data_IF_883568280091
#
_entry.id   IF_883568280091
#
_cell.length_a   1.000
_cell.length_b   1.000
_cell.length_c   1.000
_cell.angle_alpha   90.00
_cell.angle_beta   90.00
_cell.angle_gamma   90.00
#
_symmetry.space_group_name_H-M   'P 1'
#
loop_
_entity.id
_entity.type
_entity.pdbx_description
1 polymer ?
#
# COMPACT_ATOMS: atom_id res chain seq x y z
N UNK A 1 -20.92 1.35 14.40
CA UNK A 1 -19.38 1.78 14.00
C UNK A 1 -18.43 1.30 13.65
N UNK A 2 -18.28 -0.24 13.46
CA UNK A 2 -17.43 -1.19 12.67
C UNK A 2 -17.65 -1.14 11.53
N UNK A 3 -19.09 -1.04 10.85
CA UNK A 3 -20.06 -1.07 9.52
C UNK A 3 -19.16 -0.06 8.89
N UNK A 4 -19.87 1.01 9.57
CA UNK A 4 -19.40 2.89 8.87
C UNK A 4 -17.70 2.77 9.05
N UNK A 5 -16.72 2.59 9.83
CA UNK A 5 -15.57 2.83 9.95
C UNK A 5 -14.71 1.47 8.60
N UNK A 6 -15.35 0.66 8.69
CA UNK A 6 -15.09 -0.32 7.42
C UNK A 6 -15.62 0.22 6.26
N UNK A 7 -16.41 0.52 5.95
CA UNK A 7 -17.41 1.03 4.97
C UNK A 7 -16.47 2.33 4.32
N UNK A 8 -16.07 3.37 5.35
CA UNK A 8 -15.08 4.69 4.88
C UNK A 8 -13.84 4.04 4.61
N UNK A 9 -13.44 3.55 5.00
CA UNK A 9 -12.34 2.56 4.39
C UNK A 9 -11.85 1.65 3.41
N UNK A 10 -13.11 1.24 2.87
CA UNK A 10 -13.40 1.11 1.71
C UNK A 10 -13.65 2.00 0.87
N UNK A 11 -13.84 3.04 1.17
CA UNK A 11 -14.46 4.13 -0.13
C UNK A 11 -13.20 5.06 -0.29
N UNK A 12 -11.78 4.97 1.17
CA UNK A 12 -10.91 5.55 0.48
C UNK A 12 -10.14 4.96 0.31
N UNK A 13 -9.94 4.04 0.20
CA UNK A 13 -9.39 2.68 -0.19
C UNK A 13 -9.35 2.72 -2.26
N UNK A 14 -10.81 2.87 -2.62
CA UNK A 14 -11.11 3.27 -3.93
C UNK A 14 -10.73 4.63 -4.22
N UNK A 15 -11.05 5.44 -3.43
CA UNK A 15 -10.41 6.83 -3.96
C UNK A 15 -9.20 7.10 -3.92
N UNK A 16 -8.05 5.99 -3.73
CA UNK A 16 -6.87 6.06 -3.52
C UNK A 16 -6.48 4.91 -4.74
N UNK A 17 -7.25 4.01 -5.22
CA UNK A 17 -6.88 3.01 -6.19
C UNK A 17 -7.16 4.67 -7.00
N UNK A 18 -7.99 4.86 -7.53
CA UNK A 18 -8.68 5.72 -8.80
C UNK A 18 -7.48 7.16 -8.81
N UNK A 19 -7.29 7.32 -8.04
CA UNK A 19 -5.81 8.28 -7.83
C UNK A 19 -4.38 7.61 -8.15
N UNK A 20 -4.29 6.19 -8.26
CA UNK A 20 -3.04 5.72 -8.67
C UNK A 20 -3.43 5.25 -9.93
N UNK A 21 -4.33 5.26 -10.63
CA UNK A 21 -4.51 4.59 -11.82
C UNK A 21 -4.56 6.12 -12.68
N UNK A 22 -4.65 7.47 -12.10
CA UNK A 22 -4.94 8.30 -12.32
C UNK A 22 -2.95 9.01 -12.43
N UNK A 23 -2.35 8.55 -11.64
CA UNK A 23 -1.16 9.05 -12.22
C UNK A 23 -0.30 8.01 -13.05
N UNK A 24 -0.81 6.82 -13.88
CA UNK A 24 -0.35 6.41 -15.03
C UNK A 24 -1.13 7.20 -16.47
N UNK A 25 -2.48 7.59 -16.02
CA UNK A 25 -3.15 8.33 -17.27
C UNK A 25 -2.58 9.81 -17.66
N UNK A 26 -2.46 10.49 -16.55
CA UNK A 26 -1.51 12.04 -16.70
C UNK A 26 -0.61 12.29 -17.37
N UNK A 27 -0.36 13.00 -18.11
CA UNK A 27 1.22 13.47 -18.72
C UNK A 27 2.65 13.36 -17.47
N UNK A 28 3.18 12.62 -17.68
CA UNK A 28 3.63 12.38 -17.04
C UNK A 28 5.56 11.81 -17.89
N UNK A 29 6.98 12.06 -17.27
CA UNK A 29 7.90 11.83 -18.39
C UNK A 29 8.68 10.52 -17.36
N UNK A 30 7.76 9.89 -16.73
CA UNK A 30 8.14 8.62 -15.88
C UNK A 30 7.57 7.32 -16.73
N UNK A 31 8.18 6.60 -17.12
CA UNK A 31 8.58 5.48 -17.58
C UNK A 31 7.55 4.30 -16.35
N UNK A 32 7.00 3.74 -16.78
CA UNK A 32 6.12 2.60 -15.74
C UNK A 32 6.46 1.35 -15.58
N UNK A 33 7.58 1.31 -16.27
CA UNK A 33 8.62 -0.08 -16.42
C UNK A 33 9.99 0.12 -15.31
N UNK A 34 10.64 1.20 -14.90
CA UNK A 34 11.94 1.48 -14.18
C UNK A 34 11.76 2.68 -13.33
N UNK A 35 10.55 3.69 -13.27
CA UNK A 35 10.85 4.48 -12.44
C UNK A 35 9.85 4.14 -11.62
N UNK A 36 10.35 4.65 -10.06
CA UNK A 36 9.45 4.25 -8.61
C UNK A 36 7.89 5.31 -8.84
N UNK A 37 6.59 4.52 -8.29
CA UNK A 37 5.61 5.46 -7.85
C UNK A 37 5.72 6.41 -7.46
N UNK A 38 6.87 6.47 -6.13
CA UNK A 38 7.25 7.48 -5.70
C UNK A 38 7.53 8.77 -6.51
N UNK A 39 7.95 8.69 -7.36
CA UNK A 39 8.81 9.73 -8.45
C UNK A 39 7.71 10.62 -9.06
N UNK A 40 6.59 9.86 -8.76
CA UNK A 40 5.05 11.00 -9.19
C UNK A 40 5.00 11.94 -8.07
N UNK A 41 5.33 11.75 -7.01
CA UNK A 41 5.02 12.35 -5.60
C UNK A 41 6.43 13.75 -5.72
N UNK A 42 7.42 13.64 -6.94
CA UNK A 42 7.83 15.03 -7.16
C UNK A 42 7.60 15.86 -8.77
N UNK A 43 7.60 16.68 -9.11
CA UNK A 43 7.87 17.31 -9.84
C UNK A 43 6.29 18.01 -10.27
N UNK A 44 5.79 17.55 -11.74
CA UNK A 44 4.45 18.13 -12.37
C UNK A 44 3.10 17.42 -11.46
N UNK A 45 3.38 16.10 -11.17
CA UNK A 45 2.34 15.20 -11.17
C UNK A 45 2.07 15.23 -9.46
N UNK A 46 3.34 15.68 -8.56
CA UNK A 46 3.05 15.59 -6.98
C UNK A 46 1.88 16.48 -6.18
N UNK A 47 1.33 17.16 -6.80
CA UNK A 47 -0.07 17.27 -6.34
C UNK A 47 -0.98 16.15 -6.18
N UNK A 48 -0.85 15.04 -6.98
CA UNK A 48 -2.02 13.54 -7.38
C UNK A 48 -1.09 12.57 -6.15
N UNK A 49 0.21 12.83 -6.22
CA UNK A 49 0.87 11.83 -5.67
C UNK A 49 0.49 12.42 -4.08
N UNK A 50 0.96 12.98 -3.53
CA UNK A 50 0.51 13.97 -2.43
C UNK A 50 -1.08 13.66 -1.88
N UNK A 51 -1.85 13.85 -2.41
CA UNK A 51 -3.00 13.63 -2.13
C UNK A 51 -3.44 12.37 -1.99
N UNK A 52 -2.99 11.08 -2.70
CA UNK A 52 -2.87 9.67 -2.86
C UNK A 52 -2.14 9.64 -1.58
N UNK A 53 -0.88 10.40 -1.09
CA UNK A 53 -0.47 9.64 0.15
C UNK A 53 -1.55 9.93 0.94
N UNK A 54 -1.50 11.09 1.23
CA UNK A 54 -2.50 11.80 2.61
C UNK A 54 -4.07 10.75 2.64
N UNK A 55 -4.53 10.51 1.55
CA UNK A 55 -5.79 9.50 1.19
C UNK A 55 -5.35 8.01 2.11
N UNK A 56 -3.85 7.64 1.62
CA UNK A 56 -3.68 6.31 2.40
C UNK A 56 -3.62 6.85 3.60
N UNK A 57 -2.86 7.88 4.21
CA UNK A 57 -2.68 7.56 5.82
C UNK A 57 -3.95 7.89 6.34
N UNK A 58 -4.61 8.54 6.11
CA UNK A 58 -6.38 8.12 6.64
C UNK A 58 -7.05 7.36 6.39
N UNK A 59 -6.58 6.67 5.42
CA UNK A 59 -7.13 5.17 5.45
C UNK A 59 -6.35 4.07 5.82
N UNK A 60 -5.49 3.93 6.41
CA UNK A 60 -4.71 2.79 7.24
C UNK A 60 -5.26 3.29 8.83
N UNK A 61 -5.32 5.44 9.30
CA UNK A 61 -6.08 5.22 10.44
C UNK A 61 -7.73 4.78 10.48
N UNK A 62 -8.31 4.72 10.06
CA UNK A 62 -9.82 4.45 9.62
C UNK A 62 -9.39 2.84 9.53
N UNK A 63 -9.27 2.38 8.92
CA UNK A 63 -8.91 1.12 8.92
C UNK A 63 -8.32 0.05 10.34
N UNK A 64 -7.08 0.58 10.92
CA UNK A 64 -6.59 0.49 12.55
C UNK A 64 -8.44 0.49 12.97
N UNK A 65 -8.73 1.41 12.93
CA UNK A 65 -10.25 2.19 13.97
C UNK A 65 -11.14 1.13 13.67
N UNK A 66 -11.50 0.16 12.53
CA UNK A 66 -12.27 -0.61 12.18
C UNK A 66 -11.92 -2.41 12.77
N UNK A 67 -10.58 -2.73 12.49
CA UNK A 67 -10.07 -3.42 13.43
C UNK A 67 -10.14 -3.07 15.34
N UNK A 68 -9.67 -2.11 15.60
CA UNK A 68 -9.98 -2.17 17.04
C UNK A 68 -11.46 -2.33 17.74
N UNK A 69 -12.70 -1.83 16.49
CA UNK A 69 -14.01 -1.75 17.35
C UNK A 69 -14.45 -3.31 16.99
N UNK A 70 -14.00 -4.02 16.49
CA UNK A 70 -14.48 -5.57 15.51
C UNK A 70 -14.28 -6.60 16.74
N UNK A 71 -15.29 -6.89 17.09
CA UNK A 71 -15.75 -8.21 18.20
C UNK A 71 -14.67 -9.58 17.45
N UNK A 72 -14.76 -9.75 16.49
CA UNK A 72 -14.10 -10.45 15.85
C UNK A 72 -12.70 -10.66 15.25
N UNK A 73 -12.57 -9.40 15.52
CA UNK A 73 -10.75 -9.05 15.34
C UNK A 73 -10.30 -9.65 16.67
N UNK A 74 -9.32 -10.69 16.80
CA UNK A 74 -8.91 -11.34 18.01
C UNK A 74 -7.77 -10.96 18.01
N UNK A 75 -6.49 -10.52 16.79
CA UNK A 75 -5.67 -10.15 17.01
C UNK A 75 -4.78 -8.72 16.68
N UNK A 76 -5.47 -7.62 17.48
CA UNK A 76 -6.13 -6.27 17.69
C UNK A 76 -4.67 -5.88 17.81
N UNK A 77 -3.33 -6.69 18.10
CA UNK A 77 -1.47 -6.07 17.73
C UNK A 77 -1.81 -5.40 16.26
N UNK A 78 -2.38 -6.12 15.56
CA UNK A 78 -2.65 -5.72 14.02
C UNK A 78 -2.98 -3.94 13.56
N UNK A 79 -3.87 -3.76 14.30
CA UNK A 79 -4.18 -2.21 14.41
C UNK A 79 -3.10 -1.28 14.35
N UNK A 80 -2.14 -1.71 15.75
CA UNK A 80 -0.80 -1.08 16.06
C UNK A 80 -0.19 -0.71 14.66
N UNK A 81 -0.06 -1.99 13.84
CA UNK A 81 0.74 -1.52 12.63
C UNK A 81 -0.16 -1.25 11.42
N UNK A 82 -1.01 -1.05 11.82
CA UNK A 82 -2.00 0.16 10.45
C UNK A 82 -1.51 1.77 11.26
N UNK A 83 -1.50 1.65 12.72
CA UNK A 83 -1.32 3.27 12.72
C UNK A 83 0.09 3.39 12.47
N UNK A 84 0.99 2.25 12.50
CA UNK A 84 2.34 3.10 12.23
C UNK A 84 2.18 2.93 11.00
N UNK A 85 1.72 2.32 9.83
CA UNK A 85 1.46 2.76 8.35
C UNK A 85 0.95 3.79 8.50
N UNK A 86 0.04 4.64 9.37
CA UNK A 86 -0.76 5.38 9.76
C UNK A 86 0.70 7.27 9.90
N UNK A 87 1.60 6.82 10.66
CA UNK A 87 2.61 7.67 10.49
C UNK A 87 3.74 7.67 9.45
N UNK A 88 3.88 6.33 8.73
CA UNK A 88 4.68 6.15 7.74
C UNK A 88 3.82 7.51 6.78
N UNK A 89 3.23 7.54 6.19
CA UNK A 89 2.39 7.80 5.09
C UNK A 89 2.32 9.53 5.44
N UNK A 90 1.93 10.00 6.73
CA UNK A 90 2.16 11.20 7.20
C UNK A 90 3.07 11.94 7.39
N UNK A 91 4.60 10.56 7.47
CA UNK A 91 5.87 11.62 7.62
C UNK A 91 6.39 11.39 6.12
N UNK A 92 5.78 11.04 4.73
CA UNK A 92 6.08 11.02 3.72
C UNK A 92 6.21 11.99 2.81
N UNK A 93 5.01 12.34 2.55
CA UNK A 93 4.92 13.68 2.01
C UNK A 93 6.16 15.12 2.49
N UNK A 94 6.64 14.57 3.39
CA UNK A 94 7.76 15.48 3.96
C UNK A 94 9.42 14.96 3.72
N UNK A 95 9.42 13.58 3.30
CA UNK A 95 10.44 13.10 2.52
C UNK A 95 10.33 12.90 1.19
N UNK A 96 10.28 14.18 0.43
CA UNK A 96 10.80 13.49 -0.78
C UNK A 96 12.05 12.57 -1.47
N UNK A 97 11.32 11.84 -2.08
CA UNK A 97 12.57 10.87 -3.12
C UNK A 97 13.55 11.42 -4.09
N UNK A 98 14.39 10.62 -4.11
CA UNK A 98 15.84 11.67 -4.65
C UNK A 98 15.49 10.59 -6.18
N UNK A 99 14.87 11.76 -6.99
CA UNK A 99 14.86 11.27 -8.56
C UNK A 99 16.20 10.07 -9.30
N UNK A 100 15.55 9.56 -9.64
CA UNK A 100 16.52 7.96 -10.38
C UNK A 100 17.98 8.60 -11.44
N UNK A 101 18.61 8.55 -11.01
CA UNK A 101 19.99 9.05 -11.62
C UNK A 101 20.82 9.99 -10.69
N UNK A 102 19.80 10.92 -9.83
CA UNK A 102 20.10 12.02 -8.89
C UNK A 102 20.92 10.98 -7.90
N UNK A 103 22.46 11.92 -7.45
CA UNK A 103 23.22 11.53 -5.97
C UNK A 103 22.05 11.26 -4.82
N UNK A 104 22.33 10.28 -3.95
CA UNK A 104 21.20 9.27 -2.78
C UNK A 104 21.55 10.67 -1.78
N UNK A 105 20.15 11.43 -1.43
CA UNK A 105 20.86 12.43 -0.22
C UNK A 105 20.13 11.52 0.85
N UNK A 106 20.24 12.42 2.20
CA UNK A 106 19.67 11.56 3.72
C UNK A 106 18.16 11.86 3.28
N UNK A 107 17.72 12.57 2.95
CA UNK A 107 16.20 12.93 2.93
C UNK A 107 15.27 11.33 1.99
N UNK A 108 16.08 11.17 1.22
CA UNK A 108 16.11 10.37 0.08
C UNK A 108 15.95 8.99 0.29
N UNK A 109 17.08 8.94 1.26
CA UNK A 109 17.42 7.69 2.44
C UNK A 109 16.45 7.47 3.30
N UNK A 110 16.12 8.26 4.20
CA UNK A 110 14.90 7.94 5.03
C UNK A 110 13.56 7.69 3.98
N UNK A 111 13.51 8.50 2.99
CA UNK A 111 12.29 7.68 1.93
C UNK A 111 12.13 6.35 2.15
N UNK A 112 12.95 5.60 1.89
CA UNK A 112 13.83 4.51 1.22
C UNK A 112 13.31 3.57 2.35
N UNK A 113 13.58 3.86 3.55
CA UNK A 113 13.22 3.25 4.64
C UNK A 113 12.27 3.31 5.43
N UNK A 114 11.57 4.64 4.78
CA UNK A 114 10.18 4.57 5.51
C UNK A 114 8.81 3.68 3.88
N UNK A 115 9.53 3.23 2.67
CA UNK A 115 8.56 2.37 1.65
C UNK A 115 8.88 1.23 2.34
N UNK A 116 10.42 1.08 2.54
CA UNK A 116 10.94 -0.61 2.67
C UNK A 116 9.99 -0.63 4.27
N UNK A 117 9.30 0.32 5.32
CA UNK A 117 8.98 -0.09 6.46
C UNK A 117 7.38 -0.32 6.27
N UNK A 118 6.97 0.70 4.91
CA UNK A 118 5.59 0.11 4.54
C UNK A 118 5.46 -1.30 3.89
N UNK A 119 6.49 -1.59 2.87
CA UNK A 119 6.16 -2.70 2.34
C UNK A 119 6.36 -3.86 3.35
N UNK A 120 7.25 -3.70 4.03
CA UNK A 120 7.03 -4.95 4.64
C UNK A 120 5.99 -5.30 5.77
N UNK A 121 5.42 -4.11 6.56
CA UNK A 121 4.43 -4.12 7.26
C UNK A 121 2.88 -4.39 6.70
N UNK A 122 2.71 -4.02 5.22
CA UNK A 122 2.05 -3.87 4.95
C UNK A 122 1.74 -5.44 4.61
N UNK A 123 2.53 -6.17 3.86
CA UNK A 123 2.41 -7.73 3.66
C UNK A 123 2.35 -8.65 5.17
N UNK A 124 3.40 -8.29 6.00
CA UNK A 124 3.38 -8.94 7.21
C UNK A 124 1.63 -9.44 7.89
N UNK A 125 1.22 -8.11 7.62
CA UNK A 125 -0.25 -8.00 8.29
C UNK A 125 -1.34 -8.96 7.65
N UNK A 126 -0.98 -8.94 6.31
CA UNK A 126 -1.71 -9.96 5.44
C UNK A 126 -2.44 -11.25 6.13
N UNK A 127 -1.45 -11.79 6.32
CA UNK A 127 -1.23 -13.40 6.79
C UNK A 127 -2.21 -13.72 7.90
N UNK A 128 -2.64 -12.25 8.99
CA UNK A 128 -3.49 -12.18 10.33
C UNK A 128 -4.70 -11.71 9.29
N UNK A 129 -4.96 -11.06 8.81
CA UNK A 129 -6.00 -10.81 8.34
C UNK A 129 -6.97 -11.77 7.70
N UNK A 130 -6.19 -12.87 6.66
CA UNK A 130 -6.29 -13.88 5.84
C UNK A 130 -7.07 -14.89 6.84
N UNK A 131 -6.23 -15.37 8.41
CA UNK A 131 -6.60 -15.92 9.66
C UNK A 131 -7.92 -15.48 10.21
N UNK A 132 -7.43 -13.81 10.58
CA UNK A 132 -8.98 -13.61 11.50
C UNK A 132 -10.03 -13.65 10.47
N UNK A 133 -10.05 -13.79 8.99
CA UNK A 133 -11.96 -13.48 8.20
C UNK A 133 -11.68 -14.92 7.71
N UNK A 134 -11.04 -15.69 7.68
CA UNK A 134 -11.24 -17.35 7.29
C UNK A 134 -13.10 -17.53 8.09
N UNK A 135 -12.88 -17.29 9.40
CA UNK A 135 -14.48 -18.30 9.85
C UNK A 135 -15.24 -17.38 9.76
N UNK A 136 -15.05 -16.36 9.35
CA UNK A 136 -16.24 -15.07 9.31
C UNK A 136 -16.54 -14.77 7.94
N UNK A 137 -16.01 -14.84 7.20
CA UNK A 137 -15.96 -14.10 5.86
C UNK A 137 -16.79 -14.92 4.64
N UNK A 138 -17.11 -14.59 3.81
CA UNK A 138 -17.48 -15.62 2.29
C UNK A 138 -16.37 -16.27 1.92
N UNK A 139 -16.17 -17.27 1.13
CA UNK A 139 -15.04 -18.19 0.80
C UNK A 139 -14.75 -17.56 -0.42
N UNK A 140 -15.61 -16.89 -1.25
CA UNK A 140 -15.39 -16.57 -2.36
C UNK A 140 -13.68 -14.81 -1.79
N UNK A 141 -14.20 -14.22 -1.05
CA UNK A 141 -13.60 -13.66 -0.61
C UNK A 141 -11.94 -13.87 0.28
N UNK A 142 -12.30 -14.49 1.25
CA UNK A 142 -11.31 -15.31 1.56
C UNK A 142 -10.38 -15.70 0.50
N UNK A 143 -10.88 -16.68 -0.75
CA UNK A 143 -10.08 -17.12 -1.71
C UNK A 143 -9.19 -15.67 -2.32
N UNK A 144 -9.96 -14.90 -2.56
CA UNK A 144 -9.46 -13.51 -3.53
C UNK A 144 -8.28 -13.16 -2.39
N UNK A 145 -8.56 -12.86 -1.05
CA UNK A 145 -7.56 -12.55 0.06
C UNK A 145 -6.56 -13.36 0.13
N UNK A 146 -6.46 -14.77 -0.10
CA UNK A 146 -5.44 -15.51 -0.16
C UNK A 146 -4.42 -15.37 -1.64
N UNK A 147 -5.10 -15.40 -2.40
CA UNK A 147 -4.71 -14.71 -3.97
C UNK A 147 -4.07 -13.63 -3.76
N UNK A 148 -4.56 -12.79 -3.84
CA UNK A 148 -3.76 -11.02 -3.75
C UNK A 148 -2.58 -11.01 -2.67
N UNK A 149 -2.54 -11.80 -1.55
CA UNK A 149 -1.60 -12.01 -1.18
C UNK A 149 -0.04 -12.51 -1.48
N UNK A 150 -0.38 -13.44 -2.19
CA UNK A 150 0.41 -14.51 -3.12
C UNK A 150 1.43 -13.75 -4.32
N UNK A 151 0.24 -12.55 -4.95
CA UNK A 151 0.49 -12.03 -5.92
C UNK A 151 1.36 -10.91 -4.95
N UNK A 152 1.12 -10.30 -4.32
CA UNK A 152 1.81 -9.34 -3.05
C UNK A 152 3.25 -9.59 -2.98
N UNK A 153 3.81 -11.10 -2.70
CA UNK A 153 4.87 -11.77 -2.04
C UNK A 153 5.64 -11.96 -3.14
N UNK A 154 5.25 -12.34 -4.58
CA UNK A 154 5.68 -12.21 -5.83
C UNK A 154 6.03 -11.34 -6.35
N UNK A 155 5.52 -10.52 -6.53
CA UNK A 155 5.98 -8.77 -6.48
C UNK A 155 6.63 -8.40 -5.59
N UNK A 156 6.85 -8.33 -3.97
CA UNK A 156 7.78 -7.83 -3.30
C UNK A 156 9.02 -8.81 -3.90
N UNK A 157 8.98 -10.08 -3.85
CA UNK A 157 10.52 -10.96 -4.47
C UNK A 157 10.85 -10.15 -5.71
N UNK A 158 10.28 -10.18 -6.89
CA UNK A 158 10.80 -9.18 -7.85
C UNK A 158 11.32 -8.06 -7.76
N UNK A 159 10.69 -7.73 -7.29
CA UNK A 159 10.91 -5.72 -6.68
C UNK A 159 12.37 -5.72 -5.76
N UNK A 160 12.72 -6.70 -5.03
CA UNK A 160 14.27 -6.81 -3.97
C UNK A 160 14.74 -7.77 -5.18
N UNK A 161 14.66 -8.63 -6.17
CA UNK A 161 15.47 -9.21 -6.73
C UNK A 161 16.18 -7.69 -7.77
N UNK A 162 14.97 -6.88 -8.48
CA UNK A 162 15.68 -5.72 -9.03
C UNK A 162 16.11 -4.92 -8.63
N UNK A 163 15.73 -4.48 -7.26
CA UNK A 163 16.76 -3.34 -6.27
C UNK A 163 18.23 -4.11 -6.39
N UNK A 164 18.04 -5.47 -5.84
CA UNK A 164 19.87 -6.23 -5.84
C UNK A 164 20.47 -6.48 -6.97
N UNK A 165 19.72 -6.85 -8.30
CA UNK A 165 20.51 -7.15 -9.62
C UNK A 165 20.24 -6.37 -10.36
N UNK A 166 20.99 -5.00 -10.05
CA UNK A 166 21.18 -3.83 -10.78
C UNK A 166 21.15 -3.45 -12.42
N UNK A 167 21.20 -4.74 -12.83
CA UNK A 167 20.94 -4.79 -14.60
C UNK A 167 19.22 -5.07 -14.90
N UNK A 168 18.50 -5.69 -13.81
CA UNK A 168 17.06 -5.94 -13.91
C UNK A 168 16.49 -4.58 -13.33
N UNK A 169 16.78 -4.20 -12.74
CA UNK A 169 15.63 -2.86 -12.20
C UNK A 169 15.64 -1.62 -13.70
N UNK A 170 16.67 -1.64 -14.81
CA UNK A 170 15.86 -0.85 -15.84
C UNK A 170 14.34 -1.52 -16.55
N UNK A 171 14.03 -2.92 -16.16
CA UNK A 171 13.87 -3.93 -16.82
C UNK A 171 12.31 -4.32 -15.83
N UNK A 172 11.95 -4.09 -14.58
CA UNK A 172 11.04 -5.10 -13.83
C UNK A 172 10.78 -3.87 -12.58
N UNK A 173 11.69 -2.62 -12.10
CA UNK A 173 11.49 -2.74 -10.57
C UNK A 173 10.27 -2.06 -10.61
N UNK A 174 9.75 -0.78 -11.51
CA UNK A 174 8.74 0.32 -11.77
C UNK A 174 7.13 -1.20 -11.90
N UNK A 175 7.73 -1.87 -12.82
CA UNK A 175 6.34 -3.00 -13.35
C UNK A 175 6.00 -3.34 -11.10
N UNK A 176 7.15 -4.45 -11.08
CA UNK A 176 6.75 -5.47 -9.81
C UNK A 176 6.33 -4.25 -8.42
N UNK A 177 7.02 -2.83 -8.12
CA UNK A 177 6.44 -2.15 -7.57
C UNK A 177 5.05 -1.91 -7.55
N UNK A 178 4.37 -1.23 -9.07
CA UNK A 178 2.97 -1.11 -9.24
C UNK A 178 2.22 -2.40 -8.94
N UNK A 179 2.28 -3.42 -9.32
CA UNK A 179 2.18 -5.07 -9.21
C UNK A 179 1.95 -5.10 -7.77
N UNK A 180 3.02 -4.74 -6.91
CA UNK A 180 3.29 -5.09 -5.02
C UNK A 180 2.09 -3.58 -4.54
N UNK A 181 2.08 -2.30 -4.84
CA UNK A 181 1.28 -1.38 -4.71
C UNK A 181 -0.35 -1.74 -5.30
N UNK A 182 -0.57 -2.17 -6.14
CA UNK A 182 -2.35 -2.54 -6.77
C UNK A 182 -2.40 -4.06 -5.87
N UNK A 183 -1.52 -5.05 -5.59
CA UNK A 183 -2.19 -6.06 -4.90
C UNK A 183 -2.40 -5.53 -3.15
N UNK A 184 -1.84 -4.83 -3.16
CA UNK A 184 -1.29 -4.72 -1.42
C UNK A 184 -3.17 -4.01 -1.36
N UNK A 185 -3.10 -2.37 -2.32
CA UNK A 185 -4.16 -1.68 -2.51
C UNK A 185 -5.92 -3.25 -2.21
N UNK A 186 -5.51 -3.99 -3.63
CA UNK A 186 -6.51 -4.77 -3.76
C UNK A 186 -6.94 -5.98 -2.41
N UNK A 187 -5.96 -6.30 -1.75
CA UNK A 187 -6.05 -7.22 -0.62
C UNK A 187 -6.39 -6.23 0.29
N UNK A 188 -6.59 -5.14 0.99
CA UNK A 188 -6.98 -4.60 1.79
C UNK A 188 -8.17 -3.67 1.56
N UNK A 189 -9.00 -3.18 0.24
CA UNK A 189 -10.16 -3.64 -0.02
C UNK A 189 -10.84 -4.64 0.34
N UNK A 190 -10.41 -5.98 -0.25
CA UNK A 190 -11.44 -7.44 0.71
C UNK A 190 -11.33 -7.21 2.12
N UNK A 191 -10.36 -6.73 2.90
CA UNK A 191 -10.41 -6.77 4.06
C UNK A 191 -11.44 -5.77 4.74
N UNK A 192 -11.18 -4.63 3.99
CA UNK A 192 -12.21 -3.26 4.64
C UNK A 192 -13.92 -3.93 4.22
N UNK A 193 -14.31 -4.93 3.00
CA UNK A 193 -15.02 -5.07 2.53
C UNK A 193 -15.69 -6.27 3.74
N UNK A 194 -14.86 -7.19 3.67
CA UNK A 194 -15.02 -8.44 5.33
C UNK A 194 -15.48 -7.89 6.01
N UNK A 195 -14.55 -6.82 7.04
CA UNK A 195 -14.86 -6.14 8.06
C UNK A 195 -16.28 -5.51 8.06
N UNK A 196 -17.12 -5.28 6.80
CA UNK A 196 -18.21 -4.55 6.44
C UNK A 196 -19.40 -5.15 6.55
N UNK A 197 -19.19 -6.79 5.60
CA UNK A 197 -19.95 -7.79 5.85
C UNK A 197 -20.29 -8.50 7.39
N UNK A 198 -19.34 -8.46 8.66
CA UNK A 198 -19.48 -9.13 9.54
C UNK A 198 -19.89 -8.48 10.72
#
# INVERSE_FOLDING_TARGET
MLTALAVLALILGVVRLVMFIALHVVPSEYNIVNHAVSDYAVGPTRKLGTAMTWTSAVFWAVLAGAVIVSPSMTEKSVAIWLLVLTVLFVALPFLPTDIEGQPATLIGRFHLVAAVAWFAISYSCMGNFVRMLQPVAPQGLVSFLVGTRWVTMVSLIALVAALVITPARKYAFGISERIFLLAVNAFYLGVSLGLALI
#
